data_IF_438923049070
#
_entry.id   IF_438923049070
#
_cell.length_a   1.000
_cell.length_b   1.000
_cell.length_c   1.000
_cell.angle_alpha   90.00
_cell.angle_beta   90.00
_cell.angle_gamma   90.00
#
_symmetry.space_group_name_H-M   'P 1'
#
loop_
_entity.id
_entity.type
_entity.pdbx_description
1 polymer ?
#
# COMPACT_ATOMS: atom_id res chain seq x y z
N UNK A 1 24.24 -17.07 -13.73
CA UNK A 1 23.49 -15.82 -13.56
C UNK A 1 23.20 -15.06 -12.14
N UNK A 2 23.66 -13.91 -12.17
CA UNK A 2 23.55 -12.61 -11.10
C UNK A 2 22.12 -12.53 -10.68
N UNK A 3 21.91 -12.85 -9.29
CA UNK A 3 20.42 -12.33 -8.73
C UNK A 3 19.83 -10.82 -9.26
N UNK A 4 18.95 -10.82 -8.87
CA UNK A 4 18.62 -8.67 -9.24
C UNK A 4 19.19 -8.39 -7.81
N UNK A 5 19.31 -8.74 -6.81
CA UNK A 5 19.56 -8.73 -5.51
C UNK A 5 21.03 -7.98 -5.50
N UNK A 6 22.11 -9.23 -5.83
CA UNK A 6 23.53 -8.91 -5.77
C UNK A 6 23.77 -7.70 -6.79
N UNK A 7 22.78 -7.74 -8.37
CA UNK A 7 22.84 -6.81 -9.26
C UNK A 7 22.98 -5.09 -8.70
N UNK A 8 22.09 -4.99 -7.53
CA UNK A 8 21.34 -3.53 -7.26
C UNK A 8 22.70 -3.91 -5.91
N UNK A 9 23.60 -4.60 -5.57
CA UNK A 9 24.70 -4.45 -4.56
C UNK A 9 26.15 -4.19 -5.47
N UNK A 10 25.94 -4.15 -6.57
CA UNK A 10 27.30 -3.85 -7.12
C UNK A 10 27.44 -2.75 -7.81
N UNK A 11 26.04 -2.55 -8.08
CA UNK A 11 25.76 -1.19 -8.81
C UNK A 11 26.05 0.17 -7.78
N UNK A 12 25.16 -0.24 -6.32
CA UNK A 12 25.46 0.62 -5.22
C UNK A 12 26.97 0.43 -4.57
N UNK A 13 27.67 0.02 -5.10
CA UNK A 13 29.16 -0.21 -4.58
C UNK A 13 29.71 0.53 -5.73
N UNK A 14 29.65 0.69 -7.03
CA UNK A 14 30.16 2.04 -7.61
C UNK A 14 29.41 3.12 -7.46
N UNK A 15 28.25 3.80 -6.98
CA UNK A 15 28.08 4.55 -6.93
C UNK A 15 27.07 4.90 -7.87
N UNK A 16 26.02 4.19 -8.43
CA UNK A 16 24.88 4.02 -9.49
C UNK A 16 24.03 3.74 -9.65
N UNK A 17 23.31 4.64 -10.25
CA UNK A 17 21.48 4.36 -9.80
C UNK A 17 21.35 2.83 -10.43
N UNK A 18 20.37 1.77 -10.09
CA UNK A 18 19.52 0.95 -11.03
C UNK A 18 19.62 0.87 -12.49
N UNK A 19 20.78 -0.05 -12.87
CA UNK A 19 20.16 0.72 -14.62
C UNK A 19 18.82 -0.12 -14.92
N UNK A 20 17.80 0.57 -15.52
CA UNK A 20 16.78 0.40 -16.12
C UNK A 20 16.64 -0.69 -17.24
N UNK A 21 17.81 -1.37 -17.59
CA UNK A 21 18.22 -2.53 -18.47
C UNK A 21 18.09 -3.45 -17.84
N UNK A 22 19.14 -3.14 -16.50
CA UNK A 22 19.08 -4.50 -15.67
C UNK A 22 17.95 -4.97 -15.41
N UNK A 23 17.05 -3.99 -14.53
CA UNK A 23 15.73 -4.27 -13.97
C UNK A 23 14.92 -4.53 -15.02
N UNK A 24 14.82 -4.32 -16.39
CA UNK A 24 13.85 -4.95 -16.98
C UNK A 24 13.79 -6.47 -17.66
N UNK A 25 14.86 -7.26 -17.17
CA UNK A 25 15.53 -8.77 -17.33
C UNK A 25 14.67 -9.35 -16.70
N UNK A 26 14.33 -8.76 -15.41
CA UNK A 26 13.48 -9.64 -13.79
C UNK A 26 11.92 -9.09 -14.38
N UNK A 27 11.18 -10.28 -13.74
CA UNK A 27 9.90 -10.34 -13.58
C UNK A 27 9.25 -9.58 -12.65
N UNK A 28 8.40 -8.91 -12.20
CA UNK A 28 7.10 -8.40 -11.32
C UNK A 28 7.83 -8.97 -10.23
N UNK A 29 7.86 -10.30 -10.20
CA UNK A 29 7.74 -10.96 -8.51
C UNK A 29 8.65 -10.93 -8.14
N UNK A 30 9.96 -11.19 -9.19
CA UNK A 30 11.25 -11.30 -8.83
C UNK A 30 11.88 -10.01 -8.26
N UNK A 31 11.44 -8.78 -9.24
CA UNK A 31 11.48 -7.26 -8.38
C UNK A 31 11.20 -7.39 -7.02
N UNK A 32 9.30 -7.79 -6.34
CA UNK A 32 8.83 -7.91 -5.88
C UNK A 32 9.71 -8.25 -4.31
N UNK A 33 10.00 -10.07 -4.78
CA UNK A 33 10.94 -10.01 -4.09
C UNK A 33 12.19 -10.01 -3.39
N UNK A 34 12.85 -9.06 -4.70
CA UNK A 34 14.49 -8.48 -4.47
C UNK A 34 13.91 -7.22 -3.46
N UNK A 35 13.03 -6.78 -3.75
CA UNK A 35 12.06 -5.36 -2.94
C UNK A 35 12.09 -6.04 -1.43
N UNK A 36 11.43 -6.66 -1.13
CA UNK A 36 11.47 -7.69 0.20
C UNK A 36 12.50 -8.26 1.05
N UNK A 37 13.26 -8.37 0.26
CA UNK A 37 14.88 -8.69 0.49
C UNK A 37 15.98 -7.63 1.10
N UNK A 38 15.81 -6.56 0.07
CA UNK A 38 16.57 -5.47 0.30
C UNK A 38 15.86 -4.39 2.00
N UNK A 39 14.66 -4.96 1.70
CA UNK A 39 13.83 -3.69 2.93
C UNK A 39 14.52 -4.72 4.17
N UNK A 40 14.07 -6.10 4.56
CA UNK A 40 14.41 -6.84 5.25
C UNK A 40 15.86 -7.01 5.69
N UNK A 41 17.53 -6.43 4.93
CA UNK A 41 18.55 -6.28 5.29
C UNK A 41 18.98 -4.93 5.66
N UNK A 42 17.18 -3.63 5.60
CA UNK A 42 17.36 -2.69 6.24
C UNK A 42 18.41 -1.37 4.58
N UNK A 43 18.23 -1.48 3.80
CA UNK A 43 18.29 -1.13 2.53
C UNK A 43 17.44 -0.55 1.78
N UNK A 44 16.87 0.59 2.55
CA UNK A 44 15.88 1.34 2.43
C UNK A 44 16.30 2.47 0.95
N UNK A 45 17.31 2.87 0.70
CA UNK A 45 17.78 3.68 -0.59
C UNK A 45 17.77 2.83 -1.96
N UNK A 46 18.11 1.58 -1.29
CA UNK A 46 17.93 0.86 -2.75
C UNK A 46 16.58 0.05 -3.36
N UNK A 47 16.03 -0.63 -1.92
CA UNK A 47 15.06 -0.39 -2.12
C UNK A 47 14.00 0.67 -2.89
N UNK A 48 13.99 1.49 -2.34
CA UNK A 48 13.52 2.99 -3.16
C UNK A 48 13.59 2.96 -4.30
N UNK A 49 14.94 3.17 -4.87
CA UNK A 49 15.45 2.96 -6.23
C UNK A 49 14.69 1.81 -7.29
N UNK A 50 14.83 0.78 -6.68
CA UNK A 50 14.40 -0.37 -7.31
C UNK A 50 12.69 -0.67 -7.15
N UNK A 51 12.10 0.31 -6.51
CA UNK A 51 10.53 0.37 -6.52
C UNK A 51 10.54 0.81 -7.40
N UNK A 52 11.15 2.28 -7.48
CA UNK A 52 10.92 3.57 -8.74
C UNK A 52 11.22 2.78 -10.14
N UNK A 53 11.94 1.64 -10.21
CA UNK A 53 12.36 1.03 -11.69
C UNK A 53 11.26 0.46 -11.78
N UNK A 54 10.70 -0.23 -10.88
CA UNK A 54 9.74 -1.50 -10.89
C UNK A 54 8.37 -0.52 -11.46
N UNK A 55 8.11 0.56 -11.13
CA UNK A 55 6.66 1.28 -10.93
C UNK A 55 7.00 1.64 -12.73
N UNK A 56 7.97 2.13 -13.17
CA UNK A 56 8.33 2.60 -14.76
C UNK A 56 7.80 1.47 -15.15
N UNK A 57 8.51 0.32 -15.41
CA UNK A 57 8.35 -0.73 -16.31
C UNK A 57 7.10 -1.55 -16.10
N UNK A 58 6.77 -1.65 -14.54
CA UNK A 58 5.10 -2.51 -14.52
C UNK A 58 4.11 -1.27 -13.27
N UNK A 59 3.27 -0.75 -14.50
CA UNK A 59 2.79 0.64 -13.44
C UNK A 59 1.40 0.01 -12.78
N UNK A 60 1.28 -1.38 -13.42
CA UNK A 60 0.11 -1.85 -13.23
C UNK A 60 -0.25 -3.29 -12.60
N UNK A 61 1.42 -3.88 -12.11
CA UNK A 61 1.31 -4.82 -11.39
C UNK A 61 0.97 -4.47 -10.33
N UNK A 62 0.05 -6.06 -9.91
CA UNK A 62 -0.50 -6.06 -8.53
C UNK A 62 1.08 -6.47 -7.37
N UNK A 63 1.77 -6.65 -7.87
CA UNK A 63 2.97 -6.81 -7.34
C UNK A 63 3.75 -5.68 -6.75
N UNK A 64 4.54 -4.88 -7.58
CA UNK A 64 4.88 -3.88 -7.88
C UNK A 64 4.18 -2.84 -6.75
N UNK A 65 2.58 -2.80 -7.23
CA UNK A 65 1.55 -1.52 -6.67
C UNK A 65 2.02 -2.16 -4.85
N UNK A 66 1.41 -3.92 -4.89
CA UNK A 66 1.45 -4.06 -3.07
C UNK A 66 3.09 -3.93 -2.10
N UNK A 67 4.12 -4.39 -2.98
CA UNK A 67 5.11 -3.83 -2.33
C UNK A 67 5.88 -2.90 -2.69
N UNK A 68 4.96 -1.69 -2.92
CA UNK A 68 5.30 -0.18 -2.98
C UNK A 68 4.86 0.46 -1.95
N UNK A 69 3.80 0.01 -1.58
CA UNK A 69 2.80 0.66 -0.67
C UNK A 69 3.33 0.06 0.82
N UNK A 70 3.62 -1.16 0.83
CA UNK A 70 4.36 -1.32 2.46
C UNK A 70 5.84 -0.95 2.12
N UNK A 71 6.72 -0.73 1.39
CA UNK A 71 7.62 0.52 1.56
C UNK A 71 7.65 1.95 1.96
N UNK A 72 6.03 2.33 1.28
CA UNK A 72 5.74 3.29 1.55
C UNK A 72 5.65 3.48 2.95
N UNK A 73 4.97 2.61 3.72
CA UNK A 73 4.07 2.57 5.22
C UNK A 73 5.56 2.66 6.02
N UNK A 74 6.52 1.88 5.88
CA UNK A 74 7.41 1.46 6.75
C UNK A 74 8.30 2.75 6.96
N UNK A 75 8.04 4.03 5.68
CA UNK A 75 8.68 5.05 5.49
C UNK A 75 7.83 5.77 6.46
N UNK A 76 6.60 5.82 6.76
CA UNK A 76 5.41 6.62 7.44
C UNK A 76 4.83 7.88 5.89
N UNK A 77 5.29 7.55 4.84
CA UNK A 77 4.71 8.01 3.92
C UNK A 77 3.07 7.07 3.16
N UNK A 78 2.28 7.60 4.17
CA UNK A 78 0.93 7.05 3.97
C UNK A 78 -0.05 7.44 2.63
N UNK A 79 0.31 8.58 2.52
CA UNK A 79 0.02 9.59 1.15
C UNK A 79 0.22 8.72 -0.18
N UNK A 80 1.77 8.26 0.23
CA UNK A 80 2.18 7.39 -1.61
C UNK A 80 1.63 5.48 -0.90
N UNK A 81 1.47 5.60 0.31
CA UNK A 81 0.86 4.45 0.14
C UNK A 81 -0.25 4.41 -0.06
N UNK A 82 -1.44 5.23 0.19
CA UNK A 82 -2.92 5.13 0.17
C UNK A 82 -2.91 5.27 -1.39
N UNK A 83 -1.85 5.80 -2.43
CA UNK A 83 -2.09 5.92 -3.59
C UNK A 83 -1.71 4.58 -4.40
N UNK A 84 -0.58 3.74 -4.35
CA UNK A 84 -0.43 2.35 -4.31
C UNK A 84 -1.77 1.48 -4.06
N UNK A 85 -2.36 2.00 -2.57
CA UNK A 85 -3.71 0.88 -2.35
C UNK A 85 -4.31 1.64 -3.54
N UNK A 86 -4.78 2.07 -3.63
CA UNK A 86 -6.04 2.88 -4.77
C UNK A 86 -5.84 2.22 -6.22
N UNK A 87 -4.69 2.24 -6.37
CA UNK A 87 -4.11 1.95 -7.82
C UNK A 87 -4.62 0.22 -8.20
N UNK A 88 -4.07 -0.01 -6.76
CA UNK A 88 -4.44 -1.99 -6.58
C UNK A 88 -5.33 -2.18 -6.46
N UNK A 89 -6.15 -1.56 -5.93
CA UNK A 89 -8.29 -1.68 -6.07
C UNK A 89 -8.92 -1.75 -7.12
N UNK A 90 -8.31 -0.61 -8.00
CA UNK A 90 -8.69 -0.17 -9.80
C UNK A 90 -8.05 -1.34 -10.42
N UNK A 91 -7.01 -1.82 -10.24
CA UNK A 91 -6.07 -3.07 -11.24
C UNK A 91 -7.08 -4.16 -10.63
N UNK A 92 -6.97 -4.47 -9.60
CA UNK A 92 -8.15 -5.95 -9.26
C UNK A 92 -9.46 -5.94 -9.34
N UNK A 93 -9.85 -4.65 -9.77
CA UNK A 93 -11.49 -4.15 -10.13
C UNK A 93 -12.49 -5.18 -9.61
N UNK A 94 -12.95 -5.91 -9.76
CA UNK A 94 -14.11 -7.45 -9.09
C UNK A 94 -13.44 -7.77 -8.59
N UNK A 95 -11.93 -8.30 -8.67
CA UNK A 95 -11.32 -9.19 -8.18
C UNK A 95 -10.49 -8.97 -6.62
N UNK A 96 -10.92 -7.81 -6.28
CA UNK A 96 -10.17 -6.93 -5.00
C UNK A 96 -10.63 -7.66 -4.12
N UNK A 97 -9.59 -8.02 -3.60
CA UNK A 97 -9.46 -9.06 -2.23
C UNK A 97 -9.97 -8.14 -0.94
N UNK A 98 -10.79 -8.59 -0.12
CA UNK A 98 -10.70 -8.22 1.73
C UNK A 98 -9.61 -7.56 1.88
N UNK A 99 -8.73 -8.69 1.54
CA UNK A 99 -7.12 -8.26 2.33
C UNK A 99 -6.60 -6.64 1.68
N UNK A 100 -6.85 -6.70 0.42
CA UNK A 100 -6.93 -5.29 0.01
C UNK A 100 -7.46 -4.55 -0.02
N UNK A 101 -8.43 -4.64 0.70
CA UNK A 101 -9.47 -3.68 1.52
C UNK A 101 -9.25 -3.35 2.70
N UNK A 102 -8.85 -4.23 3.50
CA UNK A 102 -8.69 -3.69 4.98
C UNK A 102 -7.27 -3.43 5.14
N UNK A 103 -6.10 -3.69 4.00
CA UNK A 103 -4.99 -2.72 4.26
C UNK A 103 -5.19 -1.26 3.67
N UNK A 104 -5.92 -1.10 2.52
CA UNK A 104 -6.42 0.59 2.13
C UNK A 104 -6.55 1.47 3.63
N UNK A 105 -7.91 0.50 4.14
CA UNK A 105 -8.49 1.17 5.31
C UNK A 105 -7.47 1.31 6.60
N UNK A 106 -6.58 0.58 6.73
CA UNK A 106 -5.82 0.83 8.02
C UNK A 106 -4.58 1.93 7.07
N UNK A 107 -4.24 2.21 6.00
CA UNK A 107 -3.38 2.93 5.37
C UNK A 107 -4.23 4.66 6.29
N UNK A 108 -5.42 4.62 5.68
CA UNK A 108 -5.79 5.45 5.30
C UNK A 108 -6.35 5.82 7.30
N UNK A 109 -6.72 4.89 8.58
CA UNK A 109 -6.70 5.01 9.85
C UNK A 109 -5.27 5.70 10.21
N UNK A 110 -4.22 5.48 9.53
CA UNK A 110 -2.72 5.77 9.84
C UNK A 110 -2.20 7.40 9.64
N UNK A 111 -3.65 7.60 8.58
CA UNK A 111 -3.40 9.43 8.42
C UNK A 111 -4.95 10.09 9.09
N UNK A 112 -5.20 9.33 9.82
CA UNK A 112 -6.31 10.21 10.71
C UNK A 112 -7.51 10.29 9.83
N UNK A 113 -7.62 9.66 8.63
CA UNK A 113 -8.49 10.01 7.53
C UNK A 113 -9.86 9.08 7.86
N UNK A 114 -10.48 9.10 9.00
CA UNK A 114 -11.43 8.10 9.44
C UNK A 114 -12.83 7.93 8.61
N UNK A 115 -13.60 9.24 8.21
CA UNK A 115 -14.22 9.53 7.11
C UNK A 115 -14.17 8.66 6.01
N UNK A 116 -12.61 9.15 4.90
CA UNK A 116 -12.27 8.10 4.20
C UNK A 116 -12.33 6.63 4.39
N UNK A 117 -11.31 6.45 5.22
CA UNK A 117 -11.85 4.84 5.76
C UNK A 117 -12.70 4.18 6.04
N UNK A 118 -13.90 4.91 7.13
CA UNK A 118 -15.40 4.42 6.47
C UNK A 118 -16.25 4.52 5.26
N UNK A 119 -15.79 5.43 4.60
CA UNK A 119 -16.50 5.43 3.13
C UNK A 119 -16.12 3.95 2.46
N UNK A 120 -14.48 3.44 2.35
CA UNK A 120 -13.89 2.48 2.06
C UNK A 120 -14.14 1.24 2.33
N UNK A 121 -14.61 1.26 3.45
CA UNK A 121 -14.99 0.16 4.89
C UNK A 121 -16.64 -0.38 4.14
N UNK A 122 -17.40 0.75 4.24
CA UNK A 122 -18.82 0.41 3.29
C UNK A 122 -18.62 -0.04 2.12
N UNK A 123 -17.85 0.16 1.10
CA UNK A 123 -17.58 -0.13 -0.32
C UNK A 123 -17.13 -1.92 0.11
N UNK A 124 -16.20 -2.15 0.47
CA UNK A 124 -15.80 -3.17 1.22
C UNK A 124 -16.69 -4.20 1.37
N UNK A 125 -17.68 -3.57 2.01
CA UNK A 125 -18.43 -4.06 2.78
C UNK A 125 -19.88 -4.63 1.64
N UNK A 126 -19.89 -3.83 0.29
CA UNK A 126 -20.97 -4.39 -0.08
C UNK A 126 -20.16 -5.46 -1.58
N UNK A 127 -18.87 -4.97 -1.65
CA UNK A 127 -18.41 -6.57 -2.06
C UNK A 127 -18.49 -7.94 -1.21
N UNK A 128 -18.20 -7.67 -0.16
CA UNK A 128 -17.73 -8.52 0.80
C UNK A 128 -19.05 -9.18 2.39
N UNK A 129 -20.13 -9.04 1.82
CA UNK A 129 -21.19 -8.96 2.76
C UNK A 129 -21.15 -9.58 4.07
N UNK A 130 -20.30 -11.08 3.73
CA UNK A 130 -20.43 -11.95 4.96
C UNK A 130 -18.84 -12.23 5.29
N UNK A 131 -18.06 -11.78 5.22
CA UNK A 131 -16.79 -11.22 5.56
C UNK A 131 -17.00 -11.03 7.06
N UNK A 132 -16.49 -11.53 8.45
CA UNK A 132 -16.61 -11.32 9.16
C UNK A 132 -15.98 -9.74 9.57
N UNK A 133 -14.07 -10.43 9.55
CA UNK A 133 -13.15 -9.42 9.49
C UNK A 133 -13.70 -8.12 9.14
N UNK A 134 -13.86 -8.04 8.29
CA UNK A 134 -13.86 -6.86 7.40
C UNK A 134 -15.22 -5.91 7.99
N UNK A 135 -16.57 -6.41 8.51
CA UNK A 135 -17.30 -6.02 9.21
C UNK A 135 -16.98 -5.87 10.74
N UNK A 136 -16.12 -6.50 11.27
CA UNK A 136 -15.51 -5.71 12.52
C UNK A 136 -14.70 -4.48 12.49
N UNK A 137 -13.72 -4.38 11.40
CA UNK A 137 -13.37 -3.27 11.55
C UNK A 137 -14.41 -2.01 10.48
N UNK A 138 -14.69 -2.47 10.09
CA UNK A 138 -16.16 -1.15 9.49
C UNK A 138 -16.79 -1.11 10.66
N UNK A 139 -17.43 -2.00 11.87
CA UNK A 139 -17.95 -1.36 12.67
C UNK A 139 -17.48 -0.81 13.98
N UNK A 140 -16.32 -0.52 13.85
CA UNK A 140 -14.74 -0.36 14.72
C UNK A 140 -14.72 1.06 13.94
N UNK A 141 -14.66 1.41 12.78
CA UNK A 141 -14.08 2.89 12.19
C UNK A 141 -15.55 3.40 12.59
N UNK A 142 -16.72 2.78 12.34
CA UNK A 142 -17.80 3.64 12.33
C UNK A 142 -18.27 4.08 13.33
N UNK A 143 -17.74 3.59 14.88
CA UNK A 143 -17.73 3.64 16.26
C UNK A 143 -17.05 4.95 16.25
N UNK A 144 -15.52 4.72 15.87
CA UNK A 144 -14.76 5.95 16.25
C UNK A 144 -15.14 7.33 14.90
N UNK A 145 -15.88 7.70 14.36
CA UNK A 145 -16.57 8.28 13.12
C UNK A 145 -17.31 9.27 14.08
N UNK A 146 -18.50 7.96 14.61
CA UNK A 146 -19.31 8.77 15.44
C UNK A 146 -18.93 9.52 16.58
N UNK A 147 -17.95 8.93 17.43
CA UNK A 147 -18.04 9.29 19.08
C UNK A 147 -16.71 10.88 18.48
N UNK A 148 -16.31 11.03 17.41
CA UNK A 148 -15.65 11.91 17.00
C UNK A 148 -16.45 13.68 16.31
N UNK A 149 -17.58 12.93 16.24
CA UNK A 149 -18.96 14.38 15.86
C UNK A 149 -18.84 14.81 16.97
N UNK A 150 -18.63 15.98 17.16
CA UNK A 150 -18.71 16.54 18.32
C UNK A 150 -20.61 16.74 19.02
N UNK A 151 -20.38 16.84 20.32
CA UNK A 151 -21.81 17.69 21.10
C UNK A 151 -22.31 19.06 20.76
N UNK A 152 -22.32 19.57 19.74
CA UNK A 152 -22.05 20.67 19.25
C UNK A 152 -23.91 20.73 18.44
N UNK A 153 -24.32 19.35 18.33
CA UNK A 153 -25.70 19.51 18.11
C UNK A 153 -26.71 19.36 19.47
N UNK A 154 -26.20 20.25 20.84
CA UNK A 154 -26.69 20.01 22.13
C UNK A 154 -26.93 21.11 22.87
N UNK A 155 -26.70 22.43 21.70
CA UNK A 155 -26.74 23.70 22.56
C UNK A 155 -27.55 24.81 21.27
N UNK A 156 -28.41 24.28 21.12
CA UNK A 156 -29.78 25.15 20.44
C UNK A 156 -31.40 24.63 20.82
N UNK A 157 -31.47 24.42 22.07
CA UNK A 157 -32.82 24.71 22.76
C UNK A 157 -32.92 24.66 23.92
N UNK A 158 -32.18 26.44 24.18
CA UNK A 158 -32.96 27.11 24.99
C UNK A 158 -33.00 28.68 25.14
#
# INVERSE_FOLDING_TARGET
MTSLYQAMLSQAVMGQMPSMRVVSQFSAAEIRQTLADLVAADRIDLANALAAAGQSLYPESEDILSISALLAEIQKDWTTAEEHLRKLVETQGAATTPFTWRHLIRVLRCQFEHVKALQVAKQAMAAYPNDTTLNDEFLAIQKLVFEQVPLAASVQLH
#
